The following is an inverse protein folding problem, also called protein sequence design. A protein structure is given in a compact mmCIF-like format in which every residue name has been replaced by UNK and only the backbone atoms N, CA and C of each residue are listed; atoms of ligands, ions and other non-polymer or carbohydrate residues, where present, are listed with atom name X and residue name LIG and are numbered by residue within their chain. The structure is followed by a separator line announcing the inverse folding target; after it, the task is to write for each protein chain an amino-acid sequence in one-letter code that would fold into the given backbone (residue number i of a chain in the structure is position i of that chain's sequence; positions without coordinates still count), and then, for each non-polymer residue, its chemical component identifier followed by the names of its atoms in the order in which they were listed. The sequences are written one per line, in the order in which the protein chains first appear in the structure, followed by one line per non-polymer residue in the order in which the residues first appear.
data_IF_465147648851
#
_entry.id   IF_465147648851
#
_cell.length_a   1.000
_cell.length_b   1.000
_cell.length_c   1.000
_cell.angle_alpha   90.00
_cell.angle_beta   90.00
_cell.angle_gamma   90.00
#
_symmetry.space_group_name_H-M   'P 1'
#
loop_
_entity.id
_entity.type
_entity.pdbx_description
1 polymer ?
#
# COMPACT_ATOMS: atom_id res chain seq x y z
N UNK A 1 -38.92 -7.38 -52.87
CA UNK A 1 -37.32 -7.76 -53.05
C UNK A 1 -35.96 -6.73 -52.29
N UNK A 2 -35.61 -7.17 -51.21
CA UNK A 2 -35.04 -5.78 -50.65
C UNK A 2 -33.41 -7.14 -50.07
N UNK A 3 -33.16 -7.91 -50.79
CA UNK A 3 -31.73 -8.29 -50.16
C UNK A 3 -30.87 -7.96 -51.24
N UNK A 4 -29.57 -7.02 -50.76
CA UNK A 4 -28.20 -6.80 -51.57
C UNK A 4 -27.78 -5.15 -51.18
N UNK A 5 -27.57 -4.52 -50.05
CA UNK A 5 -27.41 -3.31 -49.79
C UNK A 5 -26.38 -3.49 -48.46
N UNK A 6 -25.48 -4.57 -48.09
CA UNK A 6 -24.44 -4.56 -46.75
C UNK A 6 -23.29 -5.01 -47.11
N UNK A 7 -22.75 -4.69 -47.94
CA UNK A 7 -21.70 -5.46 -48.82
C UNK A 7 -20.61 -4.43 -48.92
N UNK A 8 -20.75 -3.34 -48.71
CA UNK A 8 -19.65 -2.04 -49.20
C UNK A 8 -19.25 -0.95 -48.46
N UNK A 9 -18.98 -1.75 -46.67
CA UNK A 9 -19.06 -0.74 -45.93
C UNK A 9 -17.60 -1.94 -44.94
N UNK A 10 -17.05 -2.49 -45.02
CA UNK A 10 -16.10 -3.30 -44.12
C UNK A 10 -14.76 -3.40 -44.82
N UNK A 11 -14.39 -3.08 -45.80
CA UNK A 11 -13.43 -3.15 -46.56
C UNK A 11 -12.08 -1.79 -46.40
N UNK A 12 -12.45 -0.63 -45.76
CA UNK A 12 -11.80 0.37 -45.39
C UNK A 12 -11.21 0.58 -44.31
N UNK A 13 -11.75 -0.34 -43.42
CA UNK A 13 -11.74 -0.01 -42.10
C UNK A 13 -10.42 -1.18 -41.47
N UNK A 14 -9.81 -1.93 -42.19
CA UNK A 14 -8.98 -2.46 -41.96
C UNK A 14 -7.28 -2.03 -42.85
N UNK A 15 -7.42 -1.12 -43.25
CA UNK A 15 -6.30 -0.34 -44.15
C UNK A 15 -5.25 0.51 -43.05
N UNK A 16 -6.05 1.24 -41.93
CA UNK A 16 -5.64 1.89 -40.88
C UNK A 16 -5.19 1.29 -39.38
N UNK A 17 -5.44 0.06 -39.69
CA UNK A 17 -4.78 -0.43 -38.48
C UNK A 17 -3.17 -0.88 -38.63
N UNK A 18 -2.58 0.01 -39.41
CA UNK A 18 -1.31 -1.22 -39.70
C UNK A 18 -0.01 0.13 -39.63
N UNK A 19 -0.42 1.46 -38.91
CA UNK A 19 0.14 2.34 -38.62
C UNK A 19 0.21 3.06 -37.23
N UNK A 20 0.25 1.80 -36.43
CA UNK A 20 0.53 2.63 -35.06
C UNK A 20 2.10 2.62 -35.28
N UNK A 21 3.01 3.46 -34.82
CA UNK A 21 4.43 3.43 -34.75
C UNK A 21 4.48 2.84 -33.26
N UNK A 22 5.21 1.77 -33.97
CA UNK A 22 5.52 0.61 -32.24
C UNK A 22 6.11 1.65 -31.88
N UNK A 23 5.84 1.79 -30.65
CA UNK A 23 6.19 2.59 -29.04
C UNK A 23 6.73 1.48 -29.09
N UNK A 24 8.27 2.14 -28.81
CA UNK A 24 9.73 1.50 -28.97
C UNK A 24 9.18 1.04 -26.90
N UNK A 25 9.16 0.22 -26.50
CA UNK A 25 8.99 -0.13 -24.96
C UNK A 25 10.53 0.29 -24.96
N UNK A 26 10.29 0.90 -24.05
CA UNK A 26 11.80 1.33 -23.33
C UNK A 26 11.82 0.38 -22.45
N UNK A 27 13.25 -0.52 -22.92
CA UNK A 27 13.50 -1.87 -22.15
C UNK A 27 13.62 -1.24 -20.72
N UNK A 28 12.32 -1.74 -20.09
CA UNK A 28 12.21 -1.59 -18.53
C UNK A 28 13.54 -2.12 -18.04
N UNK A 29 14.95 -0.75 -16.67
CA UNK A 29 15.56 -1.31 -16.37
C UNK A 29 14.70 -2.71 -15.66
N UNK A 30 15.46 -4.10 -15.73
CA UNK A 30 15.15 -5.23 -15.00
C UNK A 30 15.62 -4.64 -14.00
N UNK A 31 14.63 -5.02 -12.50
CA UNK A 31 13.79 -4.31 -11.27
C UNK A 31 15.11 -5.15 -10.37
N UNK A 32 15.86 -3.89 -9.74
CA UNK A 32 17.25 -4.05 -8.89
C UNK A 32 16.81 -5.33 -8.60
N UNK A 33 17.74 -6.17 -8.61
CA UNK A 33 18.16 -7.77 -7.80
C UNK A 33 17.88 -7.34 -6.64
N UNK A 34 16.35 -7.80 -5.85
CA UNK A 34 16.46 -8.02 -3.76
C UNK A 34 17.59 -8.28 -2.97
N UNK A 35 18.76 -8.82 -3.98
CA UNK A 35 19.93 -9.30 -3.34
C UNK A 35 20.72 -8.49 -2.03
N UNK A 36 20.42 -7.48 -2.36
CA UNK A 36 20.46 -6.07 -1.43
C UNK A 36 19.80 -5.84 -0.24
N UNK A 37 18.53 -6.58 0.00
CA UNK A 37 17.89 -7.09 1.43
C UNK A 37 18.52 -7.56 2.17
N UNK A 38 18.73 -7.43 3.58
CA UNK A 38 19.70 -8.37 4.30
C UNK A 38 18.61 -9.36 4.53
N UNK A 39 19.11 -10.45 4.50
CA UNK A 39 18.89 -11.75 4.06
C UNK A 39 17.53 -11.80 5.83
N UNK A 40 16.52 -12.67 5.63
CA UNK A 40 15.42 -13.10 6.94
C UNK A 40 16.33 -13.95 7.93
N UNK A 41 17.63 -14.58 7.13
CA UNK A 41 18.98 -15.35 7.62
C UNK A 41 19.60 -14.12 9.12
N UNK A 42 19.84 -13.42 8.60
CA UNK A 42 20.24 -12.41 9.32
C UNK A 42 19.65 -11.89 10.78
N UNK A 43 18.50 -12.31 10.80
CA UNK A 43 17.16 -12.05 11.51
C UNK A 43 17.64 -13.16 12.22
N UNK A 44 18.22 -13.81 13.14
CA UNK A 44 18.49 -14.84 13.98
C UNK A 44 18.18 -14.11 15.64
N UNK A 45 17.16 -14.62 15.73
CA UNK A 45 16.51 -14.56 17.18
C UNK A 45 16.01 -13.36 17.25
N UNK A 46 15.09 -13.24 17.74
CA UNK A 46 14.07 -11.53 18.52
C UNK A 46 13.63 -10.53 17.19
N UNK A 47 12.86 -10.88 16.37
CA UNK A 47 12.45 -9.87 15.83
C UNK A 47 11.54 -8.84 16.60
N UNK A 48 12.31 -7.86 17.27
CA UNK A 48 12.06 -6.51 17.53
C UNK A 48 12.70 -5.72 16.07
N UNK A 49 11.68 -5.40 15.08
CA UNK A 49 11.91 -4.44 14.06
C UNK A 49 12.39 -3.14 15.34
N UNK A 50 13.70 -3.52 15.33
CA UNK A 50 14.08 -2.01 16.21
C UNK A 50 14.77 -1.15 14.93
N UNK A 51 14.26 0.20 14.55
CA UNK A 51 14.56 1.03 13.63
C UNK A 51 13.62 0.97 12.19
N UNK A 52 12.57 0.60 12.06
CA UNK A 52 11.52 1.03 10.70
C UNK A 52 11.94 2.37 10.14
N UNK A 53 11.97 3.37 10.99
CA UNK A 53 11.75 4.66 10.45
C UNK A 53 13.12 4.68 9.64
N UNK A 54 14.34 4.50 10.20
CA UNK A 54 15.72 4.32 9.31
C UNK A 54 15.86 3.39 7.65
N UNK A 55 14.88 2.37 8.17
CA UNK A 55 14.92 1.63 7.00
C UNK A 55 14.01 2.25 6.13
N UNK A 56 12.79 2.93 6.82
CA UNK A 56 11.52 3.31 5.66
C UNK A 56 12.46 4.82 4.98
N UNK A 57 13.34 5.47 5.80
CA UNK A 57 13.90 6.87 5.28
C UNK A 57 14.99 6.25 4.21
N UNK A 58 16.26 5.02 4.08
CA UNK A 58 16.60 4.50 3.26
C UNK A 58 15.68 3.87 2.10
N UNK A 59 14.86 3.34 2.20
CA UNK A 59 13.54 2.76 0.99
C UNK A 59 14.11 4.23 -0.43
N UNK A 60 13.72 3.36 -1.50
CA UNK A 60 13.55 4.71 -2.50
C UNK A 60 11.75 4.88 -2.38
N UNK A 61 11.45 5.68 -3.16
CA UNK A 61 10.32 5.94 -3.61
C UNK A 61 9.50 4.70 -3.79
N UNK A 62 9.91 3.78 -4.69
CA UNK A 62 9.38 2.65 -5.51
C UNK A 62 9.36 1.33 -4.88
N UNK A 63 9.74 1.68 -3.43
CA UNK A 63 9.96 0.51 -2.23
C UNK A 63 8.84 1.07 -1.14
N UNK A 64 8.74 2.23 -0.80
CA UNK A 64 7.56 3.07 -0.42
C UNK A 64 6.42 2.90 -0.66
N UNK A 65 6.52 3.21 -1.99
CA UNK A 65 5.12 2.53 -2.73
C UNK A 65 4.54 1.21 -2.68
N UNK A 66 5.85 0.15 -3.09
CA UNK A 66 5.10 -1.19 -2.66
C UNK A 66 4.80 -1.85 -1.82
N UNK A 67 5.68 -1.09 -0.29
CA UNK A 67 5.28 -1.22 0.67
C UNK A 67 3.47 -1.06 0.96
N UNK A 68 3.52 0.19 0.42
CA UNK A 68 2.10 0.95 0.70
C UNK A 68 0.90 0.00 0.16
N UNK A 69 1.00 -0.73 -1.59
CA UNK A 69 0.36 -1.28 -1.74
C UNK A 69 0.22 -2.56 -1.54
N UNK A 70 1.54 -2.82 -0.80
CA UNK A 70 1.02 -4.25 0.06
C UNK A 70 0.19 -4.58 1.42
N UNK A 71 0.56 -3.20 2.27
CA UNK A 71 -0.79 -3.28 3.29
C UNK A 71 -2.03 -2.91 2.35
N UNK A 72 -2.26 -2.25 1.42
CA UNK A 72 -3.37 -1.89 1.10
C UNK A 72 -4.57 -3.79 0.63
N UNK A 73 -3.37 -4.20 0.22
CA UNK A 73 -3.69 -5.98 -0.08
C UNK A 73 -3.76 -6.92 0.60
N UNK A 74 -3.18 -6.20 1.98
CA UNK A 74 -3.26 -7.32 3.11
C UNK A 74 -4.67 -6.55 3.55
N UNK A 75 -5.01 -5.81 4.06
CA UNK A 75 -6.36 -5.04 3.90
C UNK A 75 -7.32 -5.82 3.14
N UNK A 76 -7.19 -5.40 2.25
CA UNK A 76 -8.05 -6.16 1.36
C UNK A 76 -8.54 -7.91 1.48
N UNK A 77 -7.36 -8.98 1.63
CA UNK A 77 -7.59 -9.95 1.84
C UNK A 77 -8.15 -9.93 3.31
N UNK A 78 -7.86 -9.43 4.20
CA UNK A 78 -8.39 -9.83 5.42
C UNK A 78 -9.89 -9.06 5.59
N UNK A 79 -10.60 -8.30 5.09
CA UNK A 79 -11.62 -7.90 5.03
C UNK A 79 -12.23 -8.97 3.99
N UNK A 80 -11.88 -9.75 2.81
CA UNK A 80 -12.02 -10.21 1.86
C UNK A 80 -12.52 -11.70 2.69
N UNK A 81 -12.00 -12.40 3.28
CA UNK A 81 -11.99 -12.93 4.02
C UNK A 81 -12.81 -13.41 5.15
N UNK A 82 -12.91 -11.96 5.97
CA UNK A 82 -13.66 -12.14 7.05
C UNK A 82 -15.29 -11.73 6.88
N UNK A 83 -15.41 -11.01 5.40
CA UNK A 83 -16.90 -11.13 4.72
C UNK A 83 -17.26 -12.31 4.09
N UNK A 84 -16.71 -12.71 3.42
CA UNK A 84 -16.87 -14.28 2.69
C UNK A 84 -16.48 -15.30 3.64
N UNK A 85 -15.97 -15.27 4.49
CA UNK A 85 -15.63 -16.52 5.43
C UNK A 85 -16.17 -16.61 6.40
N UNK A 86 -16.66 -15.51 6.83
CA UNK A 86 -17.72 -15.82 8.37
C UNK A 86 -19.35 -16.27 8.35
N UNK A 87 -19.89 -16.89 7.21
CA UNK A 87 -21.38 -16.68 7.08
C UNK A 87 -21.07 -18.19 6.00
N UNK A 88 -21.65 -19.48 6.69
CA UNK A 88 -21.82 -20.75 5.47
C UNK A 88 -23.16 -20.74 4.81
N UNK A 89 -24.15 -19.26 5.13
CA UNK A 89 -25.43 -19.04 4.43
C UNK A 89 -24.77 -18.18 3.42
N UNK A 90 -25.83 -18.62 2.00
CA UNK A 90 -25.18 -17.51 1.04
C UNK A 90 -25.44 -16.24 1.05
N UNK A 91 -24.44 -15.06 1.71
CA UNK A 91 -24.39 -14.15 1.68
C UNK A 91 -25.05 -13.36 0.25
N UNK A 92 -26.05 -12.48 0.06
CA UNK A 92 -25.94 -11.99 -1.45
C UNK A 92 -24.53 -11.36 -1.82
N UNK A 93 -24.44 -11.10 -2.78
CA UNK A 93 -23.14 -10.60 -3.73
C UNK A 93 -22.97 -9.26 -2.89
N UNK A 94 -23.98 -8.68 -3.82
CA UNK A 94 -23.74 -7.12 -3.63
C UNK A 94 -23.66 -6.81 -2.08
N UNK A 95 -24.83 -7.14 -0.95
CA UNK A 95 -23.75 -7.17 0.19
C UNK A 95 -23.18 -7.19 0.41
N UNK A 96 -22.37 -7.99 0.68
CA UNK A 96 -20.84 -8.76 0.65
C UNK A 96 -19.65 -7.53 -0.24
N UNK A 97 -19.42 -7.56 -1.05
CA UNK A 97 -19.14 -6.46 -2.02
C UNK A 97 -18.96 -4.96 -1.22
N UNK A 98 -20.36 -4.42 -0.39
CA UNK A 98 -20.38 -3.14 -0.21
C UNK A 98 -19.74 -3.43 1.63
N UNK A 99 -19.87 -4.21 1.74
CA UNK A 99 -19.25 -4.66 3.53
C UNK A 99 -17.66 -5.00 3.43
N UNK A 100 -17.30 -5.08 2.09
CA UNK A 100 -15.41 -5.33 2.13
C UNK A 100 -15.09 -4.08 1.52
N UNK A 101 -15.98 -3.28 1.16
CA UNK A 101 -15.45 -1.89 0.59
C UNK A 101 -15.28 -1.19 1.73
N UNK A 102 -16.62 -1.20 2.88
CA UNK A 102 -16.43 -0.45 3.91
C UNK A 102 -15.58 -1.08 4.89
N UNK A 103 -15.05 -2.14 5.04
CA UNK A 103 -14.33 -2.85 5.82
C UNK A 103 -12.90 -2.05 5.10
N UNK A 104 -12.37 -2.29 3.76
CA UNK A 104 -11.15 -1.60 3.43
C UNK A 104 -11.24 0.08 3.85
N UNK A 105 -12.06 1.02 3.56
CA UNK A 105 -12.35 2.25 3.58
C UNK A 105 -11.83 2.40 5.28
N UNK A 106 -12.90 1.56 6.17
CA UNK A 106 -12.49 2.31 7.86
C UNK A 106 -11.20 1.74 8.19
N UNK A 107 -10.67 1.17 7.55
CA UNK A 107 -8.63 0.63 7.60
C UNK A 107 -7.63 1.69 7.17
N UNK A 108 -8.21 2.17 6.07
CA UNK A 108 -7.46 2.59 4.92
C UNK A 108 -8.02 4.12 4.45
N UNK A 109 -8.52 5.03 4.66
CA UNK A 109 -9.56 5.86 4.85
C UNK A 109 -8.93 6.99 3.78
N UNK A 110 -8.03 7.50 4.11
CA UNK A 110 -7.20 8.24 2.81
C UNK A 110 -6.48 7.60 1.52
N UNK A 111 -5.83 7.93 0.27
CA UNK A 111 -5.05 7.83 -0.67
C UNK A 111 -3.64 7.45 0.18
N UNK A 112 -3.35 6.49 -0.72
CA UNK A 112 -1.68 5.56 -0.43
C UNK A 112 -0.88 6.78 -0.43
N UNK A 113 -0.73 7.53 -1.79
CA UNK A 113 0.09 8.45 -1.91
C UNK A 113 0.45 9.49 -0.74
N UNK A 114 -0.78 9.85 -0.18
CA UNK A 114 -0.95 11.04 1.03
C UNK A 114 -0.49 10.53 2.37
N UNK A 115 -0.74 8.88 2.57
CA UNK A 115 -0.51 8.18 3.85
C UNK A 115 1.38 8.06 3.78
N UNK A 116 1.69 7.72 2.52
CA UNK A 116 3.40 7.74 2.53
C UNK A 116 4.32 8.91 2.53
N UNK A 117 3.48 9.92 2.12
CA UNK A 117 3.96 11.88 2.23
C UNK A 117 4.21 11.40 3.61
N UNK A 118 2.87 11.21 4.25
CA UNK A 118 2.86 11.80 5.95
C UNK A 118 3.54 11.04 6.58
N UNK A 119 3.73 9.18 6.65
CA UNK A 119 4.84 8.65 7.09
C UNK A 119 6.17 9.00 7.16
N UNK A 120 6.60 9.51 5.74
CA UNK A 120 7.60 9.99 5.49
C UNK A 120 7.90 11.33 6.08
N UNK A 121 7.17 11.94 6.14
CA UNK A 121 7.28 13.56 6.89
C UNK A 121 7.87 12.98 8.44
N UNK A 122 6.81 12.21 8.92
CA UNK A 122 6.92 11.38 10.40
C UNK A 122 8.63 11.24 10.96
N UNK A 123 8.56 10.49 9.46
CA UNK A 123 9.77 9.13 9.90
C UNK A 123 11.23 9.90 9.47
N UNK A 124 11.07 11.31 9.21
CA UNK A 124 12.41 12.03 9.11
C UNK A 124 12.76 12.93 10.43
N UNK A 125 12.13 12.65 11.52
CA UNK A 125 12.47 13.12 13.03
C UNK A 125 12.85 11.59 13.17
N UNK A 126 14.42 11.86 13.06
CA UNK A 126 15.37 10.53 13.85
C UNK A 126 14.62 9.82 14.85
N UNK A 127 14.43 10.76 15.47
CA UNK A 127 13.81 10.50 17.11
C UNK A 127 12.22 9.72 16.79
N UNK A 128 11.73 9.57 15.64
CA UNK A 128 11.00 8.53 15.67
C UNK A 128 11.18 7.20 14.75
N UNK A 129 12.34 7.11 14.70
CA UNK A 129 12.95 6.06 13.90
C UNK A 129 12.88 4.29 14.63
N UNK A 130 12.88 4.56 15.97
CA UNK A 130 12.46 3.45 16.86
C UNK A 130 10.76 3.54 16.64
N UNK A 131 10.08 4.30 16.48
CA UNK A 131 8.83 3.73 16.43
C UNK A 131 8.37 2.67 15.20
N UNK A 132 7.50 1.90 15.23
CA UNK A 132 6.72 0.62 14.52
C UNK A 132 5.68 1.13 13.51
N UNK A 133 6.02 0.61 12.66
CA UNK A 133 5.09 1.40 11.24
C UNK A 133 3.90 1.39 11.31
N UNK A 134 2.66 0.59 12.54
CA UNK A 134 2.08 0.79 13.08
C UNK A 134 1.58 1.76 13.64
N UNK A 135 2.27 2.43 14.28
CA UNK A 135 2.36 3.39 15.24
C UNK A 135 2.08 4.74 14.76
N UNK A 136 3.78 4.91 13.40
CA UNK A 136 3.33 5.80 12.77
C UNK A 136 2.13 5.79 11.65
N UNK A 137 1.59 4.76 10.77
CA UNK A 137 0.58 4.36 10.34
C UNK A 137 -0.74 5.05 10.91
N UNK A 138 -0.83 5.03 12.51
CA UNK A 138 -1.78 5.87 13.40
C UNK A 138 -1.69 7.18 13.16
N UNK A 139 -0.76 7.48 13.50
CA UNK A 139 -0.21 9.03 13.31
C UNK A 139 -0.40 9.84 11.77
N UNK A 140 0.17 9.07 10.99
CA UNK A 140 -0.03 9.20 9.67
C UNK A 140 -0.91 9.80 9.58
N UNK A 141 -2.28 9.30 9.67
CA UNK A 141 -4.14 9.51 9.07
C UNK A 141 -4.02 10.67 10.26
N UNK A 142 -3.90 11.04 11.05
CA UNK A 142 -4.06 12.47 11.88
C UNK A 142 -3.22 13.38 11.17
N UNK A 143 -1.98 12.85 10.88
CA UNK A 143 -1.57 14.62 10.00
C UNK A 143 -1.89 14.43 9.23
N UNK A 144 -2.72 13.08 8.07
CA UNK A 144 -3.56 13.39 6.61
C UNK A 144 -4.88 14.66 6.87
N UNK A 145 -5.61 13.95 8.45
CA UNK A 145 -6.60 14.52 8.53
C UNK A 145 -6.54 16.04 8.99
N UNK A 146 -5.52 16.39 9.13
CA UNK A 146 -4.62 17.86 9.81
C UNK A 146 -5.33 18.00 11.27
N UNK A 147 -5.37 16.70 11.68
CA UNK A 147 -5.85 16.86 13.46
C UNK A 147 -4.55 17.11 14.41
N UNK A 148 -4.20 17.49 15.32
CA UNK A 148 -2.86 17.59 16.03
C UNK A 148 -2.59 16.26 16.53
N UNK A 149 -1.20 15.94 16.60
CA UNK A 149 -0.78 14.26 17.06
C UNK A 149 0.83 14.70 17.51
N UNK A 150 1.29 15.79 17.14
CA UNK A 150 2.71 15.83 18.08
C UNK A 150 2.97 15.84 19.31
N UNK A 151 2.09 15.90 19.98
CA UNK A 151 2.13 16.07 21.47
C UNK A 151 1.97 14.55 22.04
N UNK A 152 1.00 13.66 21.51
CA UNK A 152 0.42 12.37 21.37
C UNK A 152 1.61 11.21 20.89
N UNK A 153 2.38 11.40 20.17
CA UNK A 153 3.34 11.27 19.32
C UNK A 153 4.91 11.56 20.12
N UNK A 154 4.82 12.55 20.65
CA UNK A 154 6.08 12.33 21.73
C UNK A 154 5.80 11.67 22.76
N UNK A 155 5.03 11.47 23.31
CA UNK A 155 4.21 10.50 24.66
C UNK A 155 4.57 9.43 24.27
N UNK A 156 4.06 8.61 23.17
CA UNK A 156 4.31 7.14 22.46
C UNK A 156 5.55 6.95 22.44
N UNK A 157 6.28 7.94 22.02
CA UNK A 157 8.04 7.68 21.29
C UNK A 157 8.44 7.52 22.96
N UNK A 158 8.22 8.53 24.12
CA UNK A 158 8.84 8.09 25.75
C UNK A 158 8.41 7.39 26.08
N UNK A 159 7.00 6.49 25.93
CA UNK A 159 6.85 4.91 26.81
C UNK A 159 7.56 4.35 25.80
N UNK A 160 7.64 3.95 24.33
CA UNK A 160 8.61 2.83 23.24
C UNK A 160 10.21 3.16 24.00
N UNK A 161 10.89 4.13 24.15
CA UNK A 161 11.95 4.30 24.86
C UNK A 161 12.38 3.82 26.00
N UNK A 162 11.07 3.69 26.79
CA UNK A 162 11.62 3.58 28.11
C UNK A 162 11.45 1.70 28.11
N UNK A 163 10.13 1.48 27.19
CA UNK A 163 10.22 -0.23 27.40
C UNK A 163 11.53 -0.50 26.76
N UNK A 164 12.22 0.15 25.99
CA UNK A 164 13.47 -0.51 25.17
C UNK A 164 14.00 -0.63 25.93
N UNK A 165 14.38 -0.19 27.08
CA UNK A 165 15.29 0.06 28.09
C UNK A 165 15.10 -0.69 29.23
N UNK A 166 13.98 -0.91 29.76
CA UNK A 166 13.31 -2.08 30.76
C UNK A 166 13.08 -1.33 31.72
N UNK A 167 12.60 -0.31 31.35
CA UNK A 167 12.24 0.44 32.47
C UNK A 167 10.57 -0.12 32.56
N UNK A 168 10.12 -0.55 33.79
CA UNK A 168 8.66 -0.87 33.87
C UNK A 168 7.68 0.35 34.19
#
# INVERSE_FOLDING_TARGET
MARKAALTALTLILALALAVPALAQKKDKTPAPLDGAPSAKAAGANLKVTDFGARWTAMTDRERNHFIEGMVTSIRFLCTNTIYGADPKQMDMKDAEKRVVECIASNFPYMPHDIKAAMTAIYQDKANNSLPYDIVYGFALFKVKGDSYEENLAKVRQLYDKRAKGGN
#
